data_IF_139729071767
#
_entry.id   IF_139729071767
#
_cell.length_a   1.000
_cell.length_b   1.000
_cell.length_c   1.000
_cell.angle_alpha   90.00
_cell.angle_beta   90.00
_cell.angle_gamma   90.00
#
_symmetry.space_group_name_H-M   'P 1'
#
loop_
_entity.id
_entity.type
_entity.pdbx_description
1 polymer ?
#
# COMPACT_ATOMS: atom_id res chain seq x y z
N UNK A 1 -2.16 8.00 13.69
CA UNK A 1 -3.71 8.05 12.78
C UNK A 1 -4.39 8.50 13.77
N UNK A 2 -4.59 7.84 14.93
CA UNK A 2 -6.21 8.17 15.26
C UNK A 2 -5.48 9.36 16.04
N UNK A 3 -4.57 9.92 16.91
CA UNK A 3 -4.68 11.36 17.08
C UNK A 3 -4.93 12.45 16.35
N UNK A 4 -4.41 12.57 14.94
CA UNK A 4 -4.63 13.14 13.82
C UNK A 4 -6.36 13.04 13.50
N UNK A 5 -6.82 11.90 13.31
CA UNK A 5 -8.73 12.07 13.56
C UNK A 5 -9.29 12.39 14.27
N UNK A 6 -8.52 12.14 15.81
CA UNK A 6 -9.70 12.91 16.82
C UNK A 6 -9.09 14.53 16.34
N UNK A 7 -8.10 14.96 16.79
CA UNK A 7 -8.24 16.47 16.30
C UNK A 7 -8.34 16.87 14.74
N UNK A 8 -8.62 16.52 14.14
CA UNK A 8 -8.79 17.49 12.62
C UNK A 8 -9.96 17.07 12.57
N UNK A 9 -10.76 16.13 12.55
CA UNK A 9 -12.39 15.73 11.97
C UNK A 9 -12.23 15.49 10.81
N UNK A 10 -13.02 16.34 9.73
CA UNK A 10 -13.40 16.33 9.00
C UNK A 10 -13.14 17.40 8.12
N UNK A 11 -11.70 17.76 9.07
CA UNK A 11 -10.83 19.06 8.08
C UNK A 11 -9.44 18.61 6.92
N UNK A 12 -8.90 17.46 7.43
CA UNK A 12 -7.98 16.40 6.90
C UNK A 12 -8.64 15.03 6.45
N UNK A 13 -8.18 14.73 4.93
CA UNK A 13 -8.45 13.83 4.54
C UNK A 13 -6.88 13.24 4.67
N UNK A 14 -7.38 11.55 5.47
CA UNK A 14 -6.47 10.86 5.62
C UNK A 14 -5.99 9.76 4.60
N UNK A 15 -5.28 9.66 4.45
CA UNK A 15 -4.67 8.52 3.39
C UNK A 15 -3.81 7.39 4.24
N UNK A 16 -3.17 6.17 4.23
CA UNK A 16 -2.66 5.37 4.73
C UNK A 16 -1.09 5.70 3.50
N UNK A 17 0.12 5.80 4.21
CA UNK A 17 1.56 5.76 4.16
C UNK A 17 1.77 4.96 3.67
N UNK A 18 1.58 3.21 4.25
CA UNK A 18 1.78 2.25 4.08
C UNK A 18 0.99 1.03 3.77
N UNK A 19 1.17 0.02 2.83
CA UNK A 19 -0.07 -0.69 2.18
C UNK A 19 -0.62 -2.08 3.29
N UNK A 20 0.58 -1.84 4.25
CA UNK A 20 0.48 -2.87 5.37
C UNK A 20 -0.90 -2.71 6.40
N UNK A 21 -0.76 -1.13 6.41
CA UNK A 21 -1.86 -0.39 7.46
C UNK A 21 -2.92 0.37 6.72
N UNK A 22 -3.20 0.30 5.67
CA UNK A 22 -4.30 0.50 4.55
C UNK A 22 -5.41 0.33 5.66
N UNK A 23 -6.29 -1.02 5.63
CA UNK A 23 -7.74 -1.12 6.35
C UNK A 23 -7.21 -1.00 7.31
N UNK A 24 -6.55 -0.78 8.82
CA UNK A 24 -6.54 -0.05 10.17
C UNK A 24 -6.53 1.37 10.01
N UNK A 25 -6.02 2.12 9.02
CA UNK A 25 -6.32 3.73 8.36
C UNK A 25 -7.38 4.13 8.16
N UNK A 26 -8.44 3.34 7.42
CA UNK A 26 -9.73 3.60 6.70
C UNK A 26 -10.70 3.06 7.86
N UNK A 27 -10.17 2.17 9.02
CA UNK A 27 -11.20 2.00 10.14
C UNK A 27 -11.37 3.03 10.87
N UNK A 28 -10.05 4.01 10.55
CA UNK A 28 -10.40 5.07 11.53
C UNK A 28 -10.65 6.59 10.93
N UNK A 29 -11.27 6.21 10.16
CA UNK A 29 -11.98 7.30 9.09
C UNK A 29 -10.72 7.81 8.04
N UNK A 30 -10.02 6.95 7.48
CA UNK A 30 -8.74 7.34 5.93
C UNK A 30 -9.38 6.94 5.30
N UNK A 31 -9.42 7.59 4.25
CA UNK A 31 -9.70 7.14 2.61
C UNK A 31 -9.30 6.26 1.83
N UNK A 32 -8.51 6.14 1.94
CA UNK A 32 -7.63 4.72 1.07
C UNK A 32 -5.95 5.08 1.50
N UNK A 33 -5.36 4.81 0.45
CA UNK A 33 -3.72 4.24 0.45
C UNK A 33 -2.92 5.23 -0.66
N UNK A 34 -2.10 5.92 -0.63
CA UNK A 34 -1.22 6.40 -1.24
C UNK A 34 0.07 4.95 -1.31
N UNK A 35 0.01 4.10 -2.68
CA UNK A 35 0.59 2.97 -2.35
C UNK A 35 1.86 2.30 -3.16
N UNK A 36 2.50 1.84 -2.60
CA UNK A 36 3.23 0.73 -3.22
C UNK A 36 3.07 -0.19 -3.99
N UNK A 37 2.35 -0.94 -3.41
CA UNK A 37 1.43 -2.57 -3.86
C UNK A 37 0.64 -2.38 -5.40
N UNK A 38 0.31 -1.55 -5.32
CA UNK A 38 -0.55 -0.60 -7.04
C UNK A 38 0.23 -0.62 -7.74
N UNK A 39 1.81 -0.24 -8.04
CA UNK A 39 2.18 -0.25 -9.15
C UNK A 39 2.07 -1.97 -9.44
N UNK A 40 1.89 -2.82 -8.71
CA UNK A 40 2.18 -4.43 -9.29
C UNK A 40 1.04 -5.15 -9.03
N UNK A 41 -0.43 -4.69 -8.19
CA UNK A 41 -1.37 -5.30 -8.43
C UNK A 41 -2.68 -4.19 -7.97
N UNK A 42 -2.56 -3.20 -8.77
CA UNK A 42 -3.40 -1.88 -8.89
C UNK A 42 -5.04 -2.33 -8.68
N UNK A 43 -4.99 -3.10 -9.43
CA UNK A 43 -6.50 -3.82 -9.04
C UNK A 43 -7.39 -4.58 -8.28
N UNK A 44 -6.15 -5.11 -7.33
CA UNK A 44 -5.90 -5.85 -5.72
C UNK A 44 -5.86 -4.80 -4.90
N UNK A 45 -5.32 -4.01 -4.89
CA UNK A 45 -5.28 -2.59 -4.15
C UNK A 45 -6.55 -1.94 -3.77
N UNK A 46 -6.88 -1.59 -5.51
CA UNK A 46 -8.42 -1.08 -5.37
C UNK A 46 -9.67 -1.53 -4.47
N UNK A 47 -9.66 -2.71 -5.33
CA UNK A 47 -10.67 -3.87 -4.72
C UNK A 47 -10.36 -3.74 -3.26
N UNK A 48 -9.49 -4.18 -3.08
CA UNK A 48 -8.97 -4.11 -1.19
C UNK A 48 -9.91 -2.62 -0.60
N UNK A 49 -9.23 -1.56 -0.84
CA UNK A 49 -10.06 -0.20 -0.29
C UNK A 49 -11.53 -0.25 -0.28
N UNK A 50 -12.02 -0.48 -1.78
CA UNK A 50 -13.23 -0.48 -2.00
C UNK A 50 -14.35 -1.26 -1.48
N UNK A 51 -13.97 -2.86 -1.12
CA UNK A 51 -14.53 -3.62 -0.35
C UNK A 51 -14.92 -2.69 1.21
N UNK A 52 -13.84 -2.54 1.64
CA UNK A 52 -14.00 -1.58 3.02
C UNK A 52 -14.87 -0.36 3.20
N UNK A 53 -14.59 0.38 1.96
CA UNK A 53 -15.83 1.94 1.95
C UNK A 53 -17.02 1.31 1.87
N UNK A 54 -17.38 0.04 0.94
CA UNK A 54 -18.92 -0.35 0.89
C UNK A 54 -18.94 -1.05 2.04
N UNK A 55 -18.17 -1.44 3.22
CA UNK A 55 -18.79 -2.13 4.06
C UNK A 55 -18.46 -3.78 4.29
N UNK A 56 -17.86 -3.82 2.80
CA UNK A 56 -17.54 -5.65 2.94
C UNK A 56 -15.81 -5.88 3.66
N UNK A 57 -16.29 -5.72 5.22
CA UNK A 57 -15.08 -5.94 5.93
C UNK A 57 -14.18 -7.43 6.06
N UNK A 58 -14.87 -8.16 5.88
CA UNK A 58 -14.55 -9.63 5.66
C UNK A 58 -13.79 -9.74 4.72
N UNK A 59 -14.20 -9.32 3.51
CA UNK A 59 -13.43 -9.35 2.17
C UNK A 59 -11.84 -8.80 2.10
N UNK A 60 -12.16 -7.50 2.65
CA UNK A 60 -11.07 -6.56 2.92
C UNK A 60 -10.10 -6.73 3.68
N UNK A 61 -10.81 -7.28 4.57
CA UNK A 61 -9.57 -7.79 5.73
C UNK A 61 -8.90 -9.20 5.62
N UNK A 62 -9.26 -10.35 4.59
CA UNK A 62 -9.06 -11.17 3.92
C UNK A 62 -7.99 -10.75 3.02
N UNK A 63 -8.40 -9.59 2.02
CA UNK A 63 -7.36 -9.28 1.07
C UNK A 63 -6.04 -8.84 1.65
N UNK A 64 -6.40 -7.81 2.92
CA UNK A 64 -5.15 -7.23 3.42
C UNK A 64 -4.24 -8.24 4.37
N UNK A 65 -4.37 -9.62 4.97
CA UNK A 65 -4.00 -10.28 5.29
C UNK A 65 -2.98 -11.20 4.38
N UNK A 66 -4.01 -11.54 3.21
CA UNK A 66 -3.04 -12.35 2.20
C UNK A 66 -2.38 -11.60 1.23
N UNK A 67 -2.37 -9.95 1.47
CA UNK A 67 -1.29 -8.80 0.71
C UNK A 67 0.23 -9.12 1.69
N UNK A 68 0.18 -9.20 3.24
CA UNK A 68 1.00 -9.16 3.50
C UNK A 68 2.37 -9.72 3.50
N UNK A 69 2.68 -10.98 2.97
CA UNK A 69 3.80 -11.44 2.17
C UNK A 69 4.40 -10.71 1.37
N UNK A 70 3.42 -10.14 0.28
CA UNK A 70 4.14 -9.03 -0.57
C UNK A 70 4.24 -7.87 -0.71
N UNK A 71 3.96 -7.25 0.29
CA UNK A 71 4.38 -6.26 1.40
C UNK A 71 5.40 -6.08 1.81
N UNK A 72 5.79 -7.40 2.85
CA UNK A 72 6.72 -7.22 3.10
C UNK A 72 7.94 -7.62 2.18
N UNK A 73 8.06 -8.01 1.31
CA UNK A 73 9.11 -8.11 0.24
C UNK A 73 9.04 -7.18 -0.28
N UNK A 74 7.91 -5.94 -0.76
CA UNK A 74 8.34 -4.72 -1.42
C UNK A 74 8.60 -4.33 -1.01
N UNK A 75 9.07 -4.19 0.57
CA UNK A 75 9.36 -3.34 1.81
C UNK A 75 10.80 -4.13 2.59
N UNK A 76 11.30 -5.25 1.83
CA UNK A 76 12.37 -5.48 2.36
C UNK A 76 13.78 -4.28 2.21
N UNK A 77 13.87 -3.70 1.34
CA UNK A 77 15.20 -2.35 1.28
C UNK A 77 14.21 -1.61 1.04
N UNK A 78 14.50 -0.07 1.20
CA UNK A 78 14.54 1.15 0.62
C UNK A 78 13.97 1.33 -0.09
N UNK A 79 12.34 1.52 0.23
CA UNK A 79 11.48 2.01 -1.88
C UNK A 79 12.60 2.90 -2.15
N UNK A 80 12.09 3.28 -3.76
CA UNK A 80 11.60 1.81 -4.58
C UNK A 80 12.52 1.16 -5.09
N UNK A 81 13.38 0.75 -4.19
CA UNK A 81 14.39 -0.27 -4.65
C UNK A 81 13.58 -2.15 -5.08
N UNK A 82 12.95 -2.17 -4.27
CA UNK A 82 11.99 -3.90 -4.46
C UNK A 82 10.80 -3.51 -5.47
N UNK A 83 10.35 -2.68 -5.67
CA UNK A 83 9.03 -2.50 -6.28
C UNK A 83 9.74 -2.18 -7.73
N UNK A 84 10.79 -1.47 -8.14
CA UNK A 84 11.48 -1.49 -9.56
C UNK A 84 12.11 -3.07 -9.69
N UNK A 85 12.68 -3.63 -9.01
CA UNK A 85 12.87 -4.91 -9.36
C UNK A 85 11.47 -5.77 -9.80
N UNK A 86 10.56 -6.07 -8.86
CA UNK A 86 9.45 -6.42 -9.62
C UNK A 86 8.72 -6.29 -10.36
N UNK A 87 8.59 -5.11 -10.57
CA UNK A 87 8.75 -4.35 -12.15
C UNK A 87 9.21 -5.23 -13.23
N UNK A 88 10.69 -5.36 -12.73
CA UNK A 88 11.41 -5.80 -14.31
C UNK A 88 11.34 -7.28 -13.93
N UNK A 89 11.04 -7.84 -12.81
CA UNK A 89 10.29 -9.43 -12.87
C UNK A 89 9.31 -10.02 -13.51
N UNK A 90 8.27 -8.95 -14.24
CA UNK A 90 7.54 -8.87 -14.48
C UNK A 90 7.22 -8.15 -15.96
N UNK A 91 8.68 -8.15 -16.14
CA UNK A 91 8.83 -7.81 -17.93
C UNK A 91 8.36 -6.26 -18.06
N UNK A 92 8.43 -5.15 -17.19
CA UNK A 92 8.19 -4.12 -17.81
C UNK A 92 9.43 -3.04 -17.93
N UNK A 93 10.22 -3.73 -17.42
CA UNK A 93 11.84 -3.08 -18.35
C UNK A 93 12.16 -1.49 -17.69
N UNK A 94 11.80 -1.54 -16.22
CA UNK A 94 11.61 -0.16 -15.52
C UNK A 94 12.90 0.39 -15.40
N UNK A 95 13.94 -0.58 -15.66
CA UNK A 95 15.37 0.08 -15.59
C UNK A 95 15.78 -0.30 -13.97
N UNK A 96 16.54 0.52 -13.32
CA UNK A 96 17.20 0.40 -11.90
C UNK A 96 17.41 1.38 -11.44
N UNK A 97 17.37 1.70 -9.80
CA UNK A 97 17.41 2.96 -8.88
C UNK A 97 18.72 3.87 -9.79
N UNK A 98 18.34 4.92 -9.34
CA UNK A 98 19.83 6.17 -9.22
C UNK A 98 20.79 5.93 -8.20
N UNK A 99 21.39 6.12 -8.17
CA UNK A 99 22.61 6.06 -6.65
C UNK A 99 21.94 7.74 -6.15
N UNK A 100 21.72 7.44 -4.59
CA UNK A 100 22.66 6.66 -3.85
C UNK A 100 21.65 5.08 -3.75
N UNK A 101 20.41 4.85 -4.39
CA UNK A 101 20.14 3.56 -4.26
C UNK A 101 20.81 2.56 -5.38
N UNK A 102 20.61 1.33 -5.04
CA UNK A 102 21.31 0.26 -5.84
C UNK A 102 20.34 -0.36 -6.07
N UNK A 103 20.94 -1.68 -6.59
CA UNK A 103 19.88 -2.90 -7.34
C UNK A 103 20.01 -3.82 -6.13
N UNK A 104 18.47 -4.09 -5.88
CA UNK A 104 18.12 -5.48 -5.16
C UNK A 104 19.16 -6.57 -5.16
N UNK A 105 19.44 -6.89 -3.44
CA UNK A 105 20.27 -8.13 -3.89
C UNK A 105 19.59 -9.50 -3.86
#
# INVERSE_FOLDING_TARGET
MAQIANLCGDNLHIYSGNDDQSIPICSLGGLGVISVLSNIRPKFTHDMIWNFLNGNFEDAKNMQLNSIPLINDLFSEVNPIPVKAALNKMRFEFGIPRLPLVEKN
#
